data_IF_510121291985
#
_entry.id   IF_510121291985
#
_cell.length_a   1.000
_cell.length_b   1.000
_cell.length_c   1.000
_cell.angle_alpha   90.00
_cell.angle_beta   90.00
_cell.angle_gamma   90.00
#
_symmetry.space_group_name_H-M   'P 1'
#
loop_
_entity.id
_entity.type
_entity.pdbx_description
1 polymer ?
#
# COMPACT_ATOMS: atom_id res chain seq x y z
N UNK A 1 -24.14 13.32 1.45
CA UNK A 1 -23.19 13.68 2.54
C UNK A 1 -22.03 13.06 3.53
N UNK A 2 -20.95 12.63 3.49
CA UNK A 2 -19.85 11.81 4.19
C UNK A 2 -19.62 12.36 5.72
N UNK A 3 -19.04 11.43 5.92
CA UNK A 3 -18.55 11.31 6.83
C UNK A 3 -17.14 11.80 7.27
N UNK A 4 -16.20 12.87 7.98
CA UNK A 4 -15.04 12.93 8.17
C UNK A 4 -13.81 11.46 8.20
N UNK A 5 -14.41 10.76 8.62
CA UNK A 5 -13.96 9.33 8.70
C UNK A 5 -13.48 8.64 7.52
N UNK A 6 -14.87 8.73 6.38
CA UNK A 6 -14.77 8.51 5.29
C UNK A 6 -13.71 9.00 4.24
N UNK A 7 -13.66 10.60 4.06
CA UNK A 7 -12.53 11.02 4.01
C UNK A 7 -10.67 11.28 4.78
N UNK A 8 -11.16 9.99 5.33
CA UNK A 8 -9.54 10.11 5.54
C UNK A 8 -8.96 8.99 4.53
N UNK A 9 -7.79 9.25 4.05
CA UNK A 9 -6.86 8.95 3.13
C UNK A 9 -7.11 8.89 1.76
N UNK A 10 -8.57 9.42 1.23
CA UNK A 10 -9.47 9.47 0.20
C UNK A 10 -8.75 9.86 -0.78
N UNK A 11 -8.80 9.47 -2.26
CA UNK A 11 -8.14 9.88 -3.17
C UNK A 11 -8.39 11.04 -3.91
N UNK A 12 -7.33 11.70 -4.39
CA UNK A 12 -8.08 13.39 -4.96
C UNK A 12 -7.90 13.13 -6.32
N UNK A 13 -9.07 13.99 -6.97
CA UNK A 13 -8.67 13.81 -8.05
C UNK A 13 -9.03 15.25 -8.68
N UNK A 14 -8.24 16.08 -9.82
CA UNK A 14 -9.07 17.03 -10.61
C UNK A 14 -9.99 16.67 -11.60
N UNK A 15 -10.65 17.87 -12.27
CA UNK A 15 -11.72 17.67 -13.16
C UNK A 15 -10.86 17.10 -14.81
N UNK A 16 -9.55 16.85 -15.06
CA UNK A 16 -9.14 15.86 -16.16
C UNK A 16 -8.97 15.11 -15.70
N UNK A 17 -8.78 14.21 -14.81
CA UNK A 17 -8.48 13.16 -14.53
C UNK A 17 -6.97 12.96 -13.95
N UNK A 18 -6.45 13.98 -13.08
CA UNK A 18 -5.37 13.66 -12.60
C UNK A 18 -5.17 13.80 -11.01
N UNK A 19 -4.20 12.79 -10.75
CA UNK A 19 -4.43 12.39 -8.71
C UNK A 19 -3.43 13.50 -8.41
N UNK A 20 -4.10 14.17 -7.84
CA UNK A 20 -3.65 15.50 -6.65
C UNK A 20 -3.43 14.92 -5.53
N UNK A 21 -3.36 14.05 -4.96
CA UNK A 21 -3.01 13.17 -3.84
C UNK A 21 -3.97 12.28 -3.52
N UNK A 22 -4.04 12.01 -1.39
CA UNK A 22 -4.76 11.58 -1.15
C UNK A 22 -5.07 12.82 0.48
N UNK A 23 -6.06 12.91 0.95
CA UNK A 23 -6.31 13.11 1.47
C UNK A 23 -5.49 13.22 3.23
N UNK A 24 -5.11 14.29 3.75
CA UNK A 24 -4.25 13.95 4.58
C UNK A 24 -5.04 14.40 6.03
N UNK A 25 -5.59 15.75 6.55
CA UNK A 25 -6.32 15.86 7.50
C UNK A 25 -7.38 16.93 6.54
N UNK A 26 -8.52 17.40 7.59
CA UNK A 26 -9.37 18.39 7.41
C UNK A 26 -8.52 19.58 8.36
N UNK A 27 -8.38 20.55 8.22
CA UNK A 27 -8.39 22.09 8.75
C UNK A 27 -9.85 22.89 8.89
N UNK A 28 -10.09 23.48 9.78
CA UNK A 28 -11.04 24.19 10.25
C UNK A 28 -10.37 25.06 10.79
N UNK A 29 -11.23 26.16 9.81
CA UNK A 29 -10.77 28.01 9.96
C UNK A 29 -12.44 28.42 10.64
N UNK A 30 -12.05 29.68 11.34
CA UNK A 30 -13.49 30.46 11.63
C UNK A 30 -14.77 30.25 10.81
N UNK A 31 -14.40 30.31 9.15
CA UNK A 31 -15.70 30.54 8.16
C UNK A 31 -15.51 29.55 7.47
N UNK A 32 -14.07 28.38 7.08
CA UNK A 32 -13.94 27.73 6.42
C UNK A 32 -13.15 26.28 6.35
N UNK A 33 -13.49 25.42 5.66
CA UNK A 33 -12.69 24.26 6.25
C UNK A 33 -12.10 23.77 4.77
N UNK A 34 -10.65 23.43 5.27
CA UNK A 34 -10.06 23.33 4.07
C UNK A 34 -9.22 21.59 4.33
N UNK A 35 -9.14 21.19 3.36
CA UNK A 35 -8.76 19.76 3.01
C UNK A 35 -7.11 19.69 2.89
N UNK A 36 -6.20 19.53 3.11
CA UNK A 36 -5.34 19.36 3.10
C UNK A 36 -4.90 17.66 2.52
N UNK A 37 -3.52 17.79 1.57
CA UNK A 37 -3.53 16.56 0.40
C UNK A 37 -2.23 15.95 0.61
N UNK A 38 -1.92 15.12 0.80
CA UNK A 38 -0.28 14.75 0.51
C UNK A 38 -0.07 13.66 -0.27
N UNK A 39 1.47 13.63 -0.88
CA UNK A 39 1.73 13.00 -1.82
C UNK A 39 2.77 11.96 -0.87
N UNK A 40 2.97 10.60 -1.40
CA UNK A 40 4.18 10.08 -0.63
C UNK A 40 5.34 10.00 -1.83
N UNK A 41 6.42 10.64 -1.03
CA UNK A 41 7.82 10.66 -1.44
C UNK A 41 8.64 10.12 -1.16
N UNK A 42 9.37 9.40 -2.00
CA UNK A 42 10.33 8.55 -1.64
C UNK A 42 11.81 9.48 -1.67
N UNK A 43 12.43 9.37 -0.61
CA UNK A 43 13.34 9.52 0.14
C UNK A 43 14.41 8.73 0.18
N UNK A 44 16.05 8.96 -0.47
CA UNK A 44 17.03 8.51 -0.48
C UNK A 44 17.37 8.85 0.86
N UNK A 45 17.88 7.80 2.13
CA UNK A 45 18.66 8.71 2.79
C UNK A 45 20.03 7.36 2.81
N UNK A 46 20.63 8.42 2.37
CA UNK A 46 22.32 7.50 3.25
C UNK A 46 22.53 7.69 4.59
N UNK A 47 22.70 6.43 5.16
CA UNK A 47 22.60 6.44 6.81
C UNK A 47 23.88 5.06 7.33
N UNK A 48 24.04 5.21 8.24
CA UNK A 48 25.26 4.31 8.72
C UNK A 48 24.22 2.50 8.91
N UNK A 49 24.97 1.65 7.98
CA UNK A 49 24.54 0.43 7.89
C UNK A 49 24.97 -0.59 9.01
N UNK A 50 24.27 -0.38 10.01
CA UNK A 50 24.49 -1.35 11.21
C UNK A 50 24.77 -2.66 11.43
N UNK A 51 24.05 -3.42 10.51
CA UNK A 51 24.54 -4.71 10.22
C UNK A 51 26.10 -4.65 9.95
N UNK A 52 26.24 -4.23 8.89
CA UNK A 52 27.77 -4.13 8.23
C UNK A 52 28.61 -3.45 9.72
N UNK A 53 28.19 -2.83 10.08
CA UNK A 53 28.83 -1.82 10.78
C UNK A 53 29.64 -2.94 12.60
N UNK A 54 28.67 -3.67 12.74
CA UNK A 54 28.14 -4.83 13.98
C UNK A 54 29.36 -5.63 13.61
N UNK A 55 29.42 -6.18 12.27
CA UNK A 55 30.49 -7.36 11.50
C UNK A 55 31.59 -6.67 11.55
N UNK A 56 32.25 -5.18 11.24
CA UNK A 56 33.32 -4.57 10.89
C UNK A 56 34.26 -4.45 12.13
N UNK A 57 33.27 -4.03 13.33
CA UNK A 57 33.18 -3.86 14.52
C UNK A 57 33.42 -5.86 15.58
N UNK A 58 33.13 -6.76 14.92
CA UNK A 58 34.04 -7.26 15.41
C UNK A 58 35.14 -8.10 15.14
N UNK A 59 35.24 -7.99 13.97
CA UNK A 59 36.41 -7.95 12.83
C UNK A 59 37.74 -7.26 13.90
N UNK A 60 37.30 -6.18 14.36
CA UNK A 60 37.96 -5.39 15.39
C UNK A 60 39.02 -6.48 17.16
N UNK A 61 38.33 -7.12 17.22
CA UNK A 61 38.37 -8.42 18.29
C UNK A 61 39.63 -9.28 18.37
N UNK A 62 40.13 -9.26 18.95
CA UNK A 62 41.31 -10.52 18.97
C UNK A 62 41.08 -11.70 18.48
N UNK A 63 41.85 -12.62 17.74
CA UNK A 63 41.79 -13.47 17.02
C UNK A 63 42.06 -14.66 17.87
N UNK A 64 41.23 -15.66 18.32
CA UNK A 64 41.79 -17.15 18.90
C UNK A 64 41.49 -18.18 18.20
N UNK A 65 42.05 -19.03 17.54
CA UNK A 65 41.47 -20.09 17.21
C UNK A 65 40.86 -21.26 17.82
N UNK A 66 40.25 -20.86 19.37
CA UNK A 66 39.65 -22.10 20.55
C UNK A 66 38.41 -21.28 21.12
N UNK A 67 38.21 -19.90 20.47
CA UNK A 67 37.27 -18.85 20.71
C UNK A 67 36.50 -18.42 19.84
N UNK A 68 35.32 -18.29 18.99
CA UNK A 68 35.15 -17.54 18.02
C UNK A 68 34.46 -16.32 18.75
N UNK A 69 34.57 -15.12 17.88
CA UNK A 69 34.65 -13.67 18.32
C UNK A 69 33.17 -13.30 18.52
N UNK A 70 32.72 -13.03 19.72
CA UNK A 70 31.02 -13.36 19.93
C UNK A 70 30.91 -11.50 20.23
N UNK A 71 29.35 -10.96 20.25
CA UNK A 71 29.04 -10.51 19.86
C UNK A 71 28.69 -10.09 21.64
N UNK A 72 28.56 -10.74 22.51
CA UNK A 72 29.06 -10.33 23.87
C UNK A 72 30.42 -9.51 24.52
N UNK A 73 31.15 -10.21 23.75
CA UNK A 73 32.47 -9.84 23.97
C UNK A 73 32.60 -8.43 23.25
N UNK A 74 32.32 -7.87 22.06
CA UNK A 74 32.01 -6.58 21.36
C UNK A 74 31.27 -5.71 22.64
N UNK A 75 30.47 -6.20 23.03
CA UNK A 75 29.41 -5.26 23.71
C UNK A 75 30.09 -5.02 24.84
N UNK A 76 30.59 -5.81 25.50
CA UNK A 76 31.72 -5.74 26.74
C UNK A 76 33.02 -4.73 26.72
N UNK A 77 33.12 -4.60 25.83
CA UNK A 77 34.73 -3.65 25.17
C UNK A 77 33.81 -2.20 24.83
N UNK A 78 32.77 -2.08 23.71
CA UNK A 78 32.31 -1.09 23.65
C UNK A 78 31.24 -0.29 25.54
N UNK A 79 31.03 -0.96 26.28
CA UNK A 79 30.15 -0.62 27.42
C UNK A 79 31.62 0.21 28.32
N UNK A 80 32.95 -0.60 28.39
CA UNK A 80 34.01 -0.40 28.84
C UNK A 80 34.52 0.95 28.29
N UNK A 81 34.78 1.16 27.00
CA UNK A 81 35.06 2.42 26.37
C UNK A 81 34.20 3.84 26.49
N UNK A 82 32.95 3.25 25.74
CA UNK A 82 32.19 4.00 26.61
C UNK A 82 31.60 4.64 28.12
N UNK A 83 32.29 3.83 28.66
CA UNK A 83 31.74 4.17 30.24
C UNK A 83 30.21 3.76 30.47
N UNK A 84 29.54 3.12 30.24
CA UNK A 84 28.42 2.96 29.66
C UNK A 84 28.43 2.13 31.27
N UNK A 85 27.14 1.78 32.11
CA UNK A 85 26.40 1.03 32.65
C UNK A 85 27.05 -0.70 32.50
N UNK A 86 27.09 -1.59 33.98
CA UNK A 86 26.89 -2.65 33.36
C UNK A 86 26.23 -3.88 32.61
N UNK A 87 24.98 -3.05 33.16
CA UNK A 87 23.50 -3.67 32.81
C UNK A 87 23.11 -2.60 31.15
N UNK A 88 23.50 -1.78 31.18
CA UNK A 88 23.06 -0.85 29.64
C UNK A 88 22.96 -1.61 28.55
N UNK A 89 21.95 -1.61 27.66
CA UNK A 89 21.93 -1.98 26.39
C UNK A 89 22.74 -1.59 25.40
N UNK A 90 23.52 -2.45 24.69
CA UNK A 90 24.16 -1.64 23.79
C UNK A 90 23.88 -1.52 22.34
N UNK A 91 23.13 -0.39 22.11
CA UNK A 91 21.95 -0.38 20.98
C UNK A 91 23.59 0.18 19.71
N UNK A 92 22.56 -0.02 18.66
CA UNK A 92 23.38 0.63 17.24
C UNK A 92 23.72 2.02 17.04
N UNK A 93 23.57 2.92 18.50
CA UNK A 93 24.33 4.05 18.47
C UNK A 93 25.27 4.41 19.36
N UNK A 94 25.14 3.53 20.21
CA UNK A 94 26.65 2.90 21.06
C UNK A 94 27.67 2.68 19.85
N UNK A 95 27.00 1.35 19.06
CA UNK A 95 27.86 1.20 18.16
C UNK A 95 28.28 2.13 17.43
N UNK A 96 27.56 2.95 16.69
CA UNK A 96 28.08 4.38 16.11
C UNK A 96 29.43 5.25 16.42
N UNK A 97 29.04 5.40 17.74
CA UNK A 97 29.64 6.22 18.60
C UNK A 97 30.70 5.40 18.94
N UNK A 98 31.05 4.55 19.94
CA UNK A 98 32.34 3.56 19.58
C UNK A 98 33.42 3.23 18.36
N UNK A 99 32.69 3.41 17.22
CA UNK A 99 33.13 3.15 15.75
C UNK A 99 33.81 4.63 15.28
N UNK A 100 32.69 5.86 15.83
CA UNK A 100 33.27 6.87 15.81
C UNK A 100 34.49 7.05 16.42
N UNK A 101 34.73 7.16 17.73
CA UNK A 101 35.56 7.11 18.93
C UNK A 101 36.89 6.68 18.43
N UNK A 102 36.78 5.21 18.01
CA UNK A 102 38.00 4.89 17.62
C UNK A 102 38.48 5.09 16.38
N UNK A 103 38.29 5.87 15.24
CA UNK A 103 38.45 6.66 14.21
C UNK A 103 38.07 5.06 13.01
N UNK A 104 37.45 4.31 13.04
CA UNK A 104 36.78 3.14 12.33
C UNK A 104 36.20 3.42 11.44
N UNK A 105 36.12 2.79 9.75
CA UNK A 105 35.16 3.01 8.83
C UNK A 105 34.03 2.90 9.12
N UNK A 106 32.83 3.91 9.19
CA UNK A 106 31.31 3.20 9.23
C UNK A 106 30.69 3.29 7.61
N UNK A 107 30.19 1.63 7.48
CA UNK A 107 29.79 1.29 6.58
C UNK A 107 28.25 1.90 6.43
N UNK A 108 28.03 2.80 5.34
CA UNK A 108 26.80 3.60 4.81
C UNK A 108 25.97 2.78 4.25
N UNK A 109 24.47 2.43 4.03
CA UNK A 109 23.54 2.15 3.22
C UNK A 109 22.25 2.90 2.71
N UNK A 110 21.67 3.02 1.77
CA UNK A 110 20.68 3.88 1.15
C UNK A 110 19.24 3.27 1.60
N UNK A 111 18.61 3.97 2.35
CA UNK A 111 17.57 3.54 2.85
C UNK A 111 16.32 4.22 2.17
N UNK A 112 15.64 3.58 1.07
CA UNK A 112 14.33 4.14 1.23
C UNK A 112 13.34 4.56 1.89
N UNK A 113 12.97 5.78 2.10
CA UNK A 113 12.06 6.36 3.32
C UNK A 113 10.98 6.86 2.27
N UNK A 114 9.44 6.31 2.79
CA UNK A 114 8.01 6.90 2.20
C UNK A 114 7.83 8.14 3.00
N UNK A 115 7.78 9.27 2.88
CA UNK A 115 7.23 10.35 3.54
C UNK A 115 6.25 10.97 3.15
N UNK A 116 4.98 11.12 4.02
CA UNK A 116 3.82 12.26 3.45
C UNK A 116 4.38 13.32 3.59
N UNK A 117 4.65 13.76 2.40
CA UNK A 117 4.63 15.15 1.86
C UNK A 117 2.98 16.07 1.79
N UNK A 118 2.48 17.04 1.96
CA UNK A 118 1.51 18.27 1.92
C UNK A 118 2.02 18.79 0.91
N UNK A 119 1.17 18.52 0.13
CA UNK A 119 1.45 18.95 -1.53
C UNK A 119 0.81 20.07 -1.85
N UNK A 120 -1.25 20.20 -1.53
CA UNK A 120 -1.72 21.24 -1.86
C UNK A 120 -2.87 21.18 -1.09
N UNK A 121 -3.70 22.35 -0.57
CA UNK A 121 -4.66 22.46 0.18
C UNK A 121 -5.97 23.06 -0.53
N UNK A 122 -6.86 22.84 -0.37
CA UNK A 122 -8.43 23.29 -1.08
C UNK A 122 -9.69 23.39 -0.03
N UNK A 123 -10.27 24.51 -0.37
CA UNK A 123 -11.39 24.58 0.53
C UNK A 123 -12.72 23.60 -0.17
N UNK A 124 -13.69 23.11 0.86
CA UNK A 124 -14.83 22.63 0.16
C UNK A 124 -15.47 23.36 -0.60
N UNK A 125 -15.50 24.08 -1.42
CA UNK A 125 -16.20 24.95 -2.41
C UNK A 125 -15.64 24.63 -3.68
N UNK A 126 -14.21 23.80 -3.68
CA UNK A 126 -13.40 23.32 -4.90
C UNK A 126 -14.01 22.06 -5.07
N UNK A 127 -14.96 21.66 -4.33
CA UNK A 127 -15.32 20.10 -4.51
C UNK A 127 -16.39 20.10 -5.31
N UNK A 128 -16.38 19.26 -6.44
CA UNK A 128 -17.46 18.65 -7.61
C UNK A 128 -18.37 17.77 -7.10
N UNK A 129 -17.69 16.68 -6.38
CA UNK A 129 -18.48 15.44 -5.50
C UNK A 129 -17.09 14.92 -4.88
N UNK A 130 -18.23 14.27 -3.73
CA UNK A 130 -17.31 13.45 -2.66
C UNK A 130 -17.97 11.86 -3.57
N UNK A 131 -17.49 10.49 -3.97
CA UNK A 131 -18.19 9.06 -3.84
C UNK A 131 -17.60 7.62 -2.99
N UNK A 132 -18.18 7.42 -2.60
CA UNK A 132 -17.52 6.81 -1.73
C UNK A 132 -18.03 4.74 -2.53
N UNK A 133 -17.26 4.19 -2.82
CA UNK A 133 -17.41 3.45 -2.56
C UNK A 133 -16.58 2.13 -1.73
N UNK A 134 -16.79 0.52 -2.36
CA UNK A 134 -16.33 -0.97 -1.40
C UNK A 134 -15.16 -0.22 -1.48
N UNK A 135 -14.20 0.23 -2.85
CA UNK A 135 -13.39 0.25 -3.51
C UNK A 135 -12.36 1.61 -2.50
N UNK A 136 -12.72 2.56 -2.04
CA UNK A 136 -12.44 3.63 -1.41
C UNK A 136 -13.75 4.53 -1.54
N UNK A 137 -13.09 5.69 -1.51
CA UNK A 137 -13.58 7.19 -1.02
C UNK A 137 -12.57 8.33 -2.19
N UNK A 138 -13.12 8.83 -3.20
CA UNK A 138 -12.80 9.93 -4.34
C UNK A 138 -13.22 11.23 -3.97
N UNK A 139 -12.56 11.97 -3.93
CA UNK A 139 -13.04 13.76 -3.81
C UNK A 139 -12.48 14.15 -5.39
N UNK A 140 -13.26 14.85 -6.19
CA UNK A 140 -13.70 14.97 -7.24
C UNK A 140 -13.29 16.63 -7.11
N UNK A 141 -12.24 17.51 -7.87
CA UNK A 141 -12.71 18.83 -8.06
C UNK A 141 -12.69 19.17 -9.10
N UNK A 142 -13.27 20.12 -8.96
CA UNK A 142 -13.94 21.11 -9.97
C UNK A 142 -13.05 21.81 -10.87
N UNK A 143 -11.88 22.49 -10.48
CA UNK A 143 -10.88 22.83 -11.28
C UNK A 143 -9.87 21.64 -11.67
N UNK A 144 -9.32 22.02 -12.81
CA UNK A 144 -7.84 21.14 -13.49
C UNK A 144 -6.46 21.40 -12.68
N UNK A 145 -6.86 21.39 -10.74
CA UNK A 145 -5.63 21.70 -10.30
C UNK A 145 -3.99 21.06 -10.61
N UNK A 146 -4.44 19.64 -10.71
CA UNK A 146 -2.95 18.82 -11.21
C UNK A 146 -2.42 18.70 -12.92
N UNK A 147 -3.72 19.09 -13.22
CA UNK A 147 -3.26 19.22 -15.31
C UNK A 147 -2.42 20.21 -15.42
N UNK A 148 -2.90 21.53 -14.62
CA UNK A 148 -2.41 22.38 -14.66
C UNK A 148 -1.15 22.74 -14.19
N UNK A 149 -0.96 22.11 -12.79
CA UNK A 149 0.53 22.20 -12.36
C UNK A 149 2.04 21.48 -13.64
N UNK A 150 1.64 20.29 -13.98
CA UNK A 150 1.89 19.88 -14.98
C UNK A 150 1.68 20.50 -16.32
N UNK A 151 1.51 22.03 -16.57
CA UNK A 151 1.45 22.36 -17.69
C UNK A 151 0.46 21.73 -18.79
N UNK A 152 -0.09 21.14 -18.19
CA UNK A 152 -1.20 19.97 -19.55
C UNK A 152 -2.17 21.22 -19.50
N UNK A 153 -2.32 21.56 -20.94
CA UNK A 153 -3.73 22.35 -21.22
C UNK A 153 -5.16 21.13 -21.31
N UNK A 154 -6.18 22.12 -20.66
CA UNK A 154 -7.53 20.66 -20.33
C UNK A 154 -7.99 21.06 -22.12
N UNK A 155 -8.62 19.42 -22.35
CA UNK A 155 -8.96 19.59 -23.90
C UNK A 155 -10.62 19.43 -23.79
N UNK A 156 -11.48 20.06 -24.52
CA UNK A 156 -13.26 19.74 -24.71
C UNK A 156 -12.85 18.57 -25.40
N UNK A 157 -12.13 17.90 -26.18
CA UNK A 157 -12.84 16.43 -26.33
C UNK A 157 -12.00 15.42 -25.87
N UNK A 158 -11.80 14.03 -25.49
CA UNK A 158 -11.52 13.19 -24.94
C UNK A 158 -10.80 12.14 -26.32
N UNK A 159 -9.89 12.25 -26.99
CA UNK A 159 -9.03 12.21 -27.95
C UNK A 159 -9.39 10.29 -27.66
N UNK A 160 -8.79 9.75 -28.82
CA UNK A 160 -9.04 7.87 -29.10
C UNK A 160 -7.60 7.76 -28.00
N UNK A 161 -7.73 6.73 -27.43
CA UNK A 161 -6.44 6.13 -27.02
C UNK A 161 -6.50 4.59 -27.41
N UNK A 162 -5.24 3.82 -27.63
CA UNK A 162 -5.42 2.16 -27.24
C UNK A 162 -5.53 1.50 -26.49
N UNK A 163 -5.55 0.25 -26.37
CA UNK A 163 -5.48 -0.44 -24.23
C UNK A 163 -4.42 -0.22 -24.12
N UNK A 164 -3.02 -0.14 -25.00
CA UNK A 164 -1.73 -0.19 -23.91
C UNK A 164 -2.37 1.54 -22.89
N UNK A 165 -2.65 2.19 -23.35
CA UNK A 165 -2.63 3.71 -22.67
C UNK A 165 -3.65 3.95 -21.78
N UNK A 166 -4.75 3.00 -21.78
CA UNK A 166 -6.03 2.93 -20.75
C UNK A 166 -5.73 1.89 -19.72
N UNK A 167 -5.19 0.64 -20.11
CA UNK A 167 -5.14 -0.49 -19.66
C UNK A 167 -4.74 -0.54 -18.04
N UNK A 168 -5.62 -0.51 -17.04
CA UNK A 168 -5.04 -0.69 -15.55
C UNK A 168 -5.57 0.77 -14.78
N UNK A 169 -5.81 1.49 -15.88
CA UNK A 169 -6.17 2.96 -15.12
C UNK A 169 -7.39 2.92 -14.37
N UNK A 170 -8.00 3.30 -13.32
CA UNK A 170 -8.99 3.27 -12.26
C UNK A 170 -9.80 4.15 -13.07
N UNK A 171 -11.31 3.81 -12.85
CA UNK A 171 -12.47 4.52 -13.54
C UNK A 171 -13.39 5.04 -12.12
N UNK A 172 -13.60 5.98 -12.44
CA UNK A 172 -14.66 6.93 -11.64
C UNK A 172 -16.04 6.98 -12.23
N UNK A 173 -17.18 7.17 -12.01
CA UNK A 173 -18.14 7.79 -12.24
C UNK A 173 -18.95 8.96 -12.18
N UNK A 174 -19.17 9.32 -12.55
CA UNK A 174 -19.52 11.73 -12.50
C UNK A 174 -20.11 11.06 -10.92
N UNK A 175 -20.34 10.31 -10.31
CA UNK A 175 -21.05 10.27 -8.87
C UNK A 175 -19.75 10.64 -8.45
N UNK A 176 -18.70 10.07 -8.84
CA UNK A 176 -17.16 9.80 -7.93
C UNK A 176 -17.34 8.76 -7.10
N UNK A 177 -18.05 7.96 -7.56
CA UNK A 177 -17.62 6.17 -7.31
C UNK A 177 -16.50 5.57 -8.27
N UNK A 178 -15.80 4.90 -7.01
CA UNK A 178 -14.61 4.42 -7.88
C UNK A 178 -15.43 2.86 -8.58
N UNK A 179 -15.20 2.73 -9.63
CA UNK A 179 -15.92 1.31 -10.47
C UNK A 179 -15.05 -0.33 -10.35
N UNK A 180 -13.35 0.50 -10.48
CA UNK A 180 -12.65 -0.48 -10.96
C UNK A 180 -11.98 -0.16 -11.94
N UNK A 181 -11.09 -0.90 -12.92
CA UNK A 181 -10.14 -0.77 -13.92
C UNK A 181 -10.55 -0.96 -15.32
N UNK A 182 -9.88 -0.15 -16.19
CA UNK A 182 -9.89 -0.43 -17.41
C UNK A 182 -9.55 -1.51 -17.98
N UNK A 183 -9.71 -2.15 -18.83
CA UNK A 183 -9.30 -3.84 -19.23
C UNK A 183 -8.35 -3.88 -20.38
N UNK A 184 -9.27 -3.00 -21.44
CA UNK A 184 -9.16 -2.98 -22.82
C UNK A 184 -9.76 -2.17 -23.73
N UNK A 185 -9.75 -1.60 -24.88
CA UNK A 185 -10.25 -0.52 -25.78
C UNK A 185 -11.21 -1.81 -27.40
N UNK A 186 -12.19 -2.01 -27.32
CA UNK A 186 -12.93 -2.42 -28.19
C UNK A 186 -13.22 -2.16 -29.34
N UNK A 187 -12.99 -2.91 -30.47
CA UNK A 187 -13.63 -1.99 -31.80
C UNK A 187 -14.87 -2.77 -32.19
N UNK A 188 -16.07 -1.43 -32.62
CA UNK A 188 -17.20 -1.61 -32.88
C UNK A 188 -17.41 -0.96 -34.17
N UNK A 189 -18.75 -0.38 -34.37
CA UNK A 189 -19.40 0.48 -35.14
C UNK A 189 -18.65 1.86 -34.55
N UNK A 190 -18.17 1.98 -32.97
CA UNK A 190 -17.34 3.23 -32.32
C UNK A 190 -16.79 2.21 -31.28
N UNK A 191 -16.05 3.06 -30.72
CA UNK A 191 -14.40 2.72 -29.35
C UNK A 191 -15.72 2.51 -28.44
N UNK A 192 -15.45 1.35 -27.81
CA UNK A 192 -16.01 1.01 -26.65
C UNK A 192 -14.78 0.57 -25.87
N UNK A 193 -15.08 1.06 -24.37
CA UNK A 193 -13.97 0.94 -23.22
C UNK A 193 -14.19 0.06 -22.48
N UNK A 194 -13.65 -1.24 -22.40
CA UNK A 194 -13.78 -2.31 -21.08
C UNK A 194 -13.60 -1.93 -19.78
N UNK A 195 -14.22 -2.11 -19.20
CA UNK A 195 -14.05 -1.87 -17.59
C UNK A 195 -14.01 -3.38 -16.75
N UNK A 196 -13.36 -3.41 -16.05
CA UNK A 196 -13.57 -4.19 -15.28
C UNK A 196 -13.90 -3.94 -13.89
N UNK A 197 -15.37 -3.95 -13.38
CA UNK A 197 -16.14 -3.59 -11.84
C UNK A 197 -15.13 -4.57 -10.92
N UNK A 198 -14.84 -3.75 -9.99
CA UNK A 198 -13.95 -4.36 -9.07
C UNK A 198 -14.66 -3.82 -7.35
N UNK A 199 -14.56 -5.17 -6.73
CA UNK A 199 -15.25 -4.63 -4.89
C UNK A 199 -14.20 -5.12 -4.30
N UNK A 200 -14.21 -4.67 -2.65
CA UNK A 200 -13.75 -6.00 -1.43
C UNK A 200 -14.60 -6.78 -1.44
N UNK A 201 -14.19 -8.14 -1.58
CA UNK A 201 -14.58 -9.11 -1.19
C UNK A 201 -14.17 -9.83 0.46
N UNK A 202 -14.59 -9.63 1.78
CA UNK A 202 -14.18 -10.12 2.71
C UNK A 202 -14.33 -12.08 2.53
N UNK A 203 -13.16 -12.76 2.68
CA UNK A 203 -13.44 -14.08 3.01
C UNK A 203 -13.18 -14.83 4.59
N UNK A 204 -13.53 -15.36 5.03
CA UNK A 204 -13.31 -16.29 5.93
C UNK A 204 -12.02 -16.95 5.53
N UNK A 205 -10.78 -16.82 5.55
CA UNK A 205 -10.27 -17.88 5.62
C UNK A 205 -9.00 -18.36 6.27
N UNK A 206 -8.86 -19.75 6.35
CA UNK A 206 -8.01 -20.47 7.77
C UNK A 206 -7.25 -19.40 8.05
N UNK A 207 -6.84 -19.71 9.38
CA UNK A 207 -5.59 -18.65 9.80
C UNK A 207 -4.45 -20.03 9.73
N UNK A 208 -3.69 -19.98 8.46
CA UNK A 208 -2.43 -20.95 8.50
C UNK A 208 -1.48 -20.25 9.34
N UNK A 209 -1.17 -19.47 9.97
CA UNK A 209 0.26 -19.09 10.53
C UNK A 209 -0.72 -20.05 12.02
N UNK A 210 -1.39 -20.11 12.68
CA UNK A 210 -1.76 -20.48 13.85
C UNK A 210 -2.21 -22.17 13.75
N UNK A 211 -2.61 -22.28 12.36
CA UNK A 211 -2.91 -23.97 12.22
C UNK A 211 -1.07 -24.20 12.32
N UNK A 212 -0.39 -24.00 11.50
CA UNK A 212 0.86 -24.08 11.32
C UNK A 212 1.74 -24.43 12.51
N UNK A 213 1.33 -23.29 13.38
CA UNK A 213 1.73 -22.99 14.64
C UNK A 213 1.69 -24.16 15.88
N UNK A 214 0.29 -24.84 16.08
CA UNK A 214 -0.24 -25.68 16.16
C UNK A 214 0.19 -27.31 15.98
N UNK A 215 -0.19 -27.07 14.46
CA UNK A 215 0.67 -28.29 13.79
C UNK A 215 2.36 -28.75 14.34
N UNK A 216 3.03 -27.33 14.18
CA UNK A 216 4.31 -27.77 14.79
C UNK A 216 4.44 -28.40 16.01
N UNK A 217 3.72 -27.85 17.11
CA UNK A 217 3.68 -27.95 18.31
C UNK A 217 3.12 -29.16 18.90
N UNK A 218 2.33 -29.66 17.94
CA UNK A 218 1.80 -31.33 18.28
C UNK A 218 2.83 -32.31 17.77
N UNK A 219 3.52 -31.81 16.05
CA UNK A 219 4.79 -32.50 16.39
C UNK A 219 6.23 -32.78 17.26
N UNK A 220 6.14 -31.61 17.28
CA UNK A 220 7.51 -31.25 18.56
C UNK A 220 7.03 -31.83 20.12
N UNK A 221 6.11 -32.76 20.13
CA UNK A 221 5.67 -32.86 21.30
C UNK A 221 6.25 -34.35 21.34
N UNK A 222 6.20 -35.24 19.98
CA UNK A 222 7.19 -36.28 19.86
C UNK A 222 8.51 -36.03 19.89
N UNK A 223 9.03 -36.63 20.92
CA UNK A 223 10.76 -36.51 21.14
C UNK A 223 11.61 -36.09 19.84
N UNK A 224 12.40 -35.33 20.47
CA UNK A 224 13.63 -34.88 19.71
C UNK A 224 13.75 -34.39 18.38
N UNK A 225 14.56 -32.86 18.78
CA UNK A 225 14.36 -31.68 17.42
C UNK A 225 15.34 -33.01 16.45
N UNK A 226 14.79 -32.73 15.04
CA UNK A 226 15.56 -32.97 13.84
C UNK A 226 15.64 -31.53 12.89
N UNK A 227 16.45 -31.31 12.33
CA UNK A 227 16.82 -29.54 11.91
C UNK A 227 15.43 -29.84 10.56
N UNK A 228 14.90 -28.48 10.67
CA UNK A 228 14.19 -28.34 9.74
C UNK A 228 14.03 -28.43 8.27
N UNK A 229 13.48 -29.25 7.69
CA UNK A 229 12.92 -29.56 6.38
C UNK A 229 11.34 -28.35 6.49
N UNK A 230 12.27 -27.51 5.50
CA UNK A 230 10.68 -26.84 5.29
C UNK A 230 9.31 -27.40 4.62
N UNK A 231 8.80 -28.52 6.01
CA UNK A 231 7.31 -28.86 5.51
C UNK A 231 6.60 -27.70 4.63
N UNK A 232 6.60 -28.25 3.68
CA UNK A 232 5.39 -27.60 2.32
C UNK A 232 4.06 -28.60 2.67
N UNK A 233 3.83 -27.94 3.89
CA UNK A 233 2.69 -28.41 3.96
C UNK A 233 1.16 -27.18 3.25
N UNK A 234 0.68 -27.89 2.73
CA UNK A 234 -0.65 -27.25 1.72
C UNK A 234 -1.39 -26.83 3.14
N UNK A 235 -2.56 -25.65 2.81
CA UNK A 235 -3.36 -25.47 3.73
C UNK A 235 -4.46 -26.60 3.64
N UNK A 236 -4.72 -26.94 2.98
CA UNK A 236 -5.85 -28.05 3.04
C UNK A 236 -5.49 -29.17 3.94
N UNK A 237 -4.13 -29.44 3.67
CA UNK A 237 -3.41 -30.50 4.67
C UNK A 237 -3.81 -30.01 6.18
N UNK A 238 -3.38 -28.78 6.73
CA UNK A 238 -3.94 -28.04 7.74
C UNK A 238 -4.81 -28.20 8.36
N UNK A 239 -5.69 -27.80 7.30
CA UNK A 239 -7.31 -27.83 7.89
C UNK A 239 -8.02 -29.60 8.09
N UNK A 240 -7.96 -30.02 7.32
CA UNK A 240 -8.12 -31.69 7.31
C UNK A 240 -7.33 -32.16 8.57
N UNK A 241 -6.00 -31.95 8.81
CA UNK A 241 -5.51 -32.11 10.29
C UNK A 241 -5.75 -31.95 11.26
N UNK A 242 -6.60 -30.39 11.78
CA UNK A 242 -7.03 -29.82 12.78
C UNK A 242 -8.49 -30.70 12.60
N UNK A 243 -9.14 -30.75 11.68
CA UNK A 243 -10.22 -31.35 12.07
C UNK A 243 -10.36 -32.89 12.11
N UNK A 244 -9.68 -33.30 11.56
CA UNK A 244 -9.30 -35.12 12.29
C UNK A 244 -9.00 -35.17 13.73
N UNK A 245 -7.76 -34.02 14.03
CA UNK A 245 -7.84 -34.39 15.43
C UNK A 245 -8.83 -33.21 16.50
N UNK A 246 -10.21 -33.06 15.95
CA UNK A 246 -10.94 -32.42 16.34
C UNK A 246 -10.82 -31.38 17.28
N UNK A 247 -9.96 -30.17 16.21
CA UNK A 247 -9.73 -28.98 16.65
C UNK A 247 -10.42 -27.87 16.45
N UNK A 248 -10.62 -26.91 16.31
CA UNK A 248 -11.51 -26.24 16.01
C UNK A 248 -10.40 -25.04 14.88
N UNK A 249 -10.66 -25.31 13.51
CA UNK A 249 -10.15 -24.84 12.38
C UNK A 249 -10.39 -22.94 12.72
N UNK A 250 -9.30 -22.08 12.90
CA UNK A 250 -9.45 -20.73 13.44
C UNK A 250 -9.33 -20.27 12.40
N UNK A 251 -10.76 -19.22 11.77
CA UNK A 251 -10.19 -18.40 10.65
C UNK A 251 -10.01 -17.28 10.78
N UNK A 252 -9.25 -16.07 9.84
CA UNK A 252 -8.98 -15.07 9.67
C UNK A 252 -10.23 -14.13 8.73
N UNK A 253 -10.48 -13.18 8.37
CA UNK A 253 -10.97 -12.39 7.53
C UNK A 253 -10.32 -11.65 7.11
N UNK A 254 -9.52 -12.06 5.68
CA UNK A 254 -9.00 -11.38 4.20
C UNK A 254 -9.92 -10.56 3.38
N UNK A 255 -9.41 -9.75 3.50
CA UNK A 255 -10.23 -8.83 2.71
C UNK A 255 -9.18 -9.12 1.06
N UNK A 256 -10.07 -9.07 0.06
CA UNK A 256 -8.96 -8.71 -1.78
C UNK A 256 -9.93 -7.81 -2.53
N UNK A 257 -9.60 -7.26 -3.38
CA UNK A 257 -10.21 -6.99 -4.27
C UNK A 257 -10.90 -7.59 -5.32
N UNK A 258 -11.67 -8.09 -6.05
CA UNK A 258 -12.27 -9.19 -6.88
C UNK A 258 -12.86 -8.39 -7.68
N UNK A 259 -12.72 -9.12 -9.14
CA UNK A 259 -13.47 -8.57 -10.30
C UNK A 259 -14.88 -9.38 -9.87
N UNK A 260 -15.55 -8.60 -9.92
CA UNK A 260 -17.27 -8.79 -10.08
C UNK A 260 -18.38 -8.64 -10.82
N UNK A 261 -17.35 -7.99 -12.05
CA UNK A 261 -18.57 -7.49 -13.42
C UNK A 261 -17.78 -7.15 -14.22
N UNK A 262 -18.33 -7.22 -15.19
CA UNK A 262 -17.57 -5.91 -16.61
C UNK A 262 -18.73 -5.46 -16.80
N UNK A 263 -18.09 -3.55 -17.27
CA UNK A 263 -19.00 -2.86 -18.35
C UNK A 263 -18.02 -2.33 -19.39
N UNK A 264 -19.16 -2.47 -20.33
CA UNK A 264 -18.29 -1.81 -21.62
C UNK A 264 -19.26 -0.67 -21.88
N UNK A 265 -18.06 0.64 -21.55
CA UNK A 265 -18.66 2.06 -21.68
C UNK A 265 -18.28 2.45 -23.50
N UNK A 266 -18.97 3.20 -24.11
CA UNK A 266 -19.04 4.15 -25.26
C UNK A 266 -18.28 4.97 -25.14
N UNK A 267 -17.31 5.63 -25.95
CA UNK A 267 -15.79 6.53 -25.76
C UNK A 267 -16.71 7.90 -25.61
N UNK A 268 -17.99 8.11 -26.37
CA UNK A 268 -18.70 9.54 -26.05
C UNK A 268 -19.16 9.40 -24.54
N UNK A 269 -19.17 8.70 -23.43
CA UNK A 269 -19.79 8.55 -22.51
C UNK A 269 -18.24 8.65 -21.53
N UNK A 270 -17.18 8.98 -21.64
CA UNK A 270 -15.42 8.93 -21.84
C UNK A 270 -15.99 10.85 -20.95
N UNK A 271 -15.68 11.46 -20.01
CA UNK A 271 -15.60 12.68 -19.57
C UNK A 271 -14.41 13.03 -19.61
N UNK A 272 -13.07 12.32 -19.38
CA UNK A 272 -11.54 12.88 -19.07
C UNK A 272 -10.87 11.27 -18.72
N UNK A 273 -9.51 11.67 -19.77
CA UNK A 273 -8.80 10.30 -19.67
C UNK A 273 -7.16 11.17 -19.14
N UNK A 274 -6.83 11.45 -17.63
CA UNK A 274 -5.53 11.54 -17.37
C UNK A 274 -5.16 10.24 -16.29
N UNK A 275 -4.81 10.53 -15.20
CA UNK A 275 -4.14 9.46 -14.79
C UNK A 275 -5.05 8.43 -14.00
N UNK A 276 -6.23 8.44 -14.47
CA UNK A 276 -7.87 8.02 -13.98
C UNK A 276 -8.74 8.27 -14.65
N UNK A 277 -9.68 7.36 -15.35
CA UNK A 277 -10.46 7.42 -16.13
C UNK A 277 -11.62 8.28 -15.77
N UNK A 278 -12.29 9.06 -16.00
CA UNK A 278 -13.83 9.73 -15.69
C UNK A 278 -14.83 9.42 -16.33
N UNK A 279 -16.16 9.15 -15.97
CA UNK A 279 -17.08 9.21 -17.29
C UNK A 279 -18.11 10.16 -16.87
N UNK A 280 -18.46 10.31 -17.93
CA UNK A 280 -19.98 11.35 -17.49
C UNK A 280 -21.27 11.21 -17.41
N UNK A 281 -21.46 10.12 -16.82
CA UNK A 281 -22.69 9.15 -16.26
C UNK A 281 -22.70 8.33 -14.89
N UNK A 282 -23.22 8.36 -14.49
CA UNK A 282 -23.08 7.22 -13.24
C UNK A 282 -23.08 5.98 -13.63
N UNK A 283 -22.82 4.89 -12.89
CA UNK A 283 -23.01 3.24 -13.02
C UNK A 283 -24.58 2.62 -13.48
N UNK A 284 -25.38 3.12 -12.73
CA UNK A 284 -26.34 2.92 -13.17
C UNK A 284 -27.29 3.35 -14.05
N UNK A 285 -27.03 4.22 -14.65
CA UNK A 285 -26.95 4.87 -16.00
C UNK A 285 -26.22 4.37 -17.46
N UNK A 286 -24.94 3.89 -17.17
CA UNK A 286 -24.20 3.59 -17.78
C UNK A 286 -24.66 1.31 -18.23
N UNK A 287 -25.00 0.94 -17.38
CA UNK A 287 -25.73 -0.48 -17.57
C UNK A 287 -26.99 -0.63 -18.31
N UNK A 288 -26.95 -1.34 -19.30
CA UNK A 288 -28.34 -1.45 -20.24
C UNK A 288 -29.38 -1.84 -18.95
N UNK A 289 -30.31 -1.43 -18.69
CA UNK A 289 -31.49 -1.35 -17.84
C UNK A 289 -31.90 -3.02 -18.77
N UNK A 290 -31.58 -4.05 -17.48
CA UNK A 290 -31.61 -5.15 -17.59
C UNK A 290 -32.78 -5.64 -18.36
N UNK A 291 -32.72 -5.87 -19.66
CA UNK A 291 -33.72 -7.10 -20.55
C UNK A 291 -34.76 -7.38 -19.92
N UNK A 292 -35.96 -5.77 -19.51
CA UNK A 292 -37.51 -6.52 -19.04
C UNK A 292 -38.00 -7.88 -19.73
N UNK A 293 -37.07 -8.63 -20.20
CA UNK A 293 -37.79 -10.21 -20.44
C UNK A 293 -37.81 -11.09 -19.80
N UNK A 294 -38.36 -11.89 -19.34
CA UNK A 294 -39.67 -12.13 -19.30
C UNK A 294 -40.26 -12.72 -18.22
#
# INVERSE_FOLDING_TARGET
MVDEESLANALVVDSEGYVCGRVYRARYEEDEVFIDVYKLVEQRVTGPDYEKLKLELLKTLPWRPWKPRSLKELEDKVRRELRLPSSAPVTDKELYEYARLRGLPIPTRSYEHRDKKVVYSFSLKQIETIGVSGLGTCVLLKEPVEALRLNLQPTSRVPFRSTEQVKGKLTIDSAGKILGRAQKVLLGDTLVLRVDLEDYVVKKVPDVDLLLSRYQTELGGLGERPPKPKLQVSVEQLVEWARREGMEVPYKEERRVEKVGELDVKWSEIKKIGDVILLSKRLEELKPLKAQTS
#
